data_IF_837034912320
#
_entry.id   IF_837034912320
#
_cell.length_a   1.000
_cell.length_b   1.000
_cell.length_c   1.000
_cell.angle_alpha   90.00
_cell.angle_beta   90.00
_cell.angle_gamma   90.00
#
_symmetry.space_group_name_H-M   'P 1'
#
loop_
_entity.id
_entity.type
_entity.pdbx_description
1 polymer ?
#
# COMPACT_ATOMS: atom_id res chain seq x y z
N UNK A 1 12.35 -5.75 7.81
CA UNK A 1 12.93 -5.24 7.16
C UNK A 1 12.33 -4.42 6.09
N UNK A 2 12.91 -3.35 5.07
CA UNK A 2 12.12 -2.74 4.21
C UNK A 2 12.83 -3.38 2.99
N UNK A 3 12.17 -3.84 2.32
CA UNK A 3 12.22 -4.50 0.49
C UNK A 3 11.36 -3.04 -0.04
N UNK A 4 12.33 -3.02 -1.43
CA UNK A 4 12.07 -1.61 -2.67
C UNK A 4 11.74 -2.75 -3.84
N UNK A 5 10.35 -2.72 -4.52
CA UNK A 5 10.47 -3.01 -5.57
C UNK A 5 10.54 -2.40 -7.04
N UNK A 6 11.34 -2.95 -8.17
CA UNK A 6 11.78 -4.41 -8.25
C UNK A 6 12.91 -5.03 -7.94
N UNK A 7 13.66 -3.77 -7.37
CA UNK A 7 15.29 -4.44 -7.06
C UNK A 7 15.35 -5.17 -5.79
N UNK A 8 14.20 -5.57 -5.03
CA UNK A 8 14.44 -6.92 -4.42
C UNK A 8 13.54 -8.34 -4.10
N UNK A 9 13.11 -7.76 -5.51
CA UNK A 9 11.89 -9.33 -6.02
C UNK A 9 11.18 -9.61 -5.37
N UNK A 10 10.53 -10.72 -5.54
CA UNK A 10 9.49 -11.54 -4.80
C UNK A 10 9.74 -12.25 -3.81
N UNK A 11 11.28 -12.88 -3.74
CA UNK A 11 11.94 -13.56 -2.68
C UNK A 11 11.50 -13.54 -1.42
N UNK A 12 11.51 -12.08 -0.89
CA UNK A 12 11.17 -11.70 0.41
C UNK A 12 9.91 -12.26 0.89
N UNK A 13 8.92 -11.66 0.11
CA UNK A 13 7.78 -11.94 0.16
C UNK A 13 6.88 -13.68 0.19
N UNK A 14 8.12 -14.49 -0.61
CA UNK A 14 7.95 -16.07 -0.94
C UNK A 14 8.63 -16.85 0.21
N UNK A 15 9.48 -15.93 1.07
CA UNK A 15 10.20 -16.24 2.54
C UNK A 15 9.21 -16.25 3.90
N UNK A 16 8.44 -15.10 3.83
CA UNK A 16 7.44 -15.19 4.94
C UNK A 16 6.15 -15.79 4.52
N UNK A 17 5.99 -16.12 3.61
CA UNK A 17 4.88 -17.21 3.53
C UNK A 17 5.28 -18.95 3.84
N UNK A 18 6.45 -19.38 3.19
CA UNK A 18 6.97 -20.72 3.36
C UNK A 18 7.41 -20.76 4.91
N UNK A 19 7.84 -19.58 5.61
CA UNK A 19 8.53 -19.68 7.15
C UNK A 19 7.10 -20.14 7.96
N UNK A 20 5.29 -20.06 7.48
CA UNK A 20 4.73 -20.71 8.24
C UNK A 20 4.85 -21.81 8.68
N UNK A 21 4.41 -22.20 9.99
CA UNK A 21 4.37 -23.26 10.81
C UNK A 21 3.41 -23.50 11.21
N UNK A 22 2.14 -22.33 11.67
CA UNK A 22 0.65 -22.86 11.89
C UNK A 22 -0.66 -22.36 11.46
N UNK A 23 -0.05 -20.95 10.49
CA UNK A 23 -1.23 -20.21 9.99
C UNK A 23 -0.44 -19.26 9.02
N UNK A 24 -1.41 -18.87 7.77
CA UNK A 24 -0.89 -17.51 7.34
C UNK A 24 -2.03 -16.97 6.64
N UNK A 25 -2.58 -16.04 7.74
CA UNK A 25 -3.43 -14.80 7.32
C UNK A 25 -3.18 -13.88 6.31
N UNK A 26 -3.99 -13.40 5.46
CA UNK A 26 -3.73 -12.03 4.36
C UNK A 26 -4.91 -11.57 3.98
N UNK A 27 -4.98 -10.37 4.28
CA UNK A 27 -5.92 -9.49 2.89
C UNK A 27 -5.16 -8.50 2.02
N UNK A 28 -5.56 -8.64 0.89
CA UNK A 28 -5.15 -8.14 -0.63
C UNK A 28 -6.13 -8.01 -0.92
N UNK A 29 -5.95 -6.44 -1.80
CA UNK A 29 -6.93 -5.89 -2.84
C UNK A 29 -6.52 -7.42 -4.23
N UNK A 30 -5.58 -7.65 -4.55
CA UNK A 30 -5.02 -8.72 -5.57
C UNK A 30 -3.96 -9.44 -5.49
N UNK A 31 -4.54 -10.67 -5.46
CA UNK A 31 -3.65 -11.68 -5.89
C UNK A 31 -3.43 -12.34 -6.97
N UNK A 32 -2.68 -12.22 -8.08
CA UNK A 32 -2.50 -13.17 -9.34
C UNK A 32 -1.11 -13.84 -9.46
N UNK A 33 -0.16 -13.72 -8.86
CA UNK A 33 1.04 -14.20 -9.13
C UNK A 33 1.04 -15.80 -8.54
N UNK A 34 1.19 -16.89 -9.77
CA UNK A 34 1.47 -18.15 -9.78
C UNK A 34 2.39 -18.65 -8.67
N UNK A 35 3.37 -17.91 -8.70
CA UNK A 35 4.22 -18.67 -7.59
C UNK A 35 3.57 -18.08 -6.25
N UNK A 36 3.08 -17.20 -5.79
CA UNK A 36 2.45 -16.81 -4.45
C UNK A 36 1.30 -18.06 -4.34
N UNK A 37 0.48 -18.22 -5.26
CA UNK A 37 -0.41 -19.16 -5.34
C UNK A 37 -0.04 -20.82 -5.04
N UNK A 38 0.94 -21.01 -5.60
CA UNK A 38 1.69 -22.19 -5.70
C UNK A 38 2.33 -22.37 -4.22
N UNK A 39 2.86 -21.39 -3.05
CA UNK A 39 3.62 -21.20 -1.97
C UNK A 39 2.05 -21.61 -0.86
N UNK A 40 1.09 -20.60 -1.52
CA UNK A 40 -0.44 -20.34 -0.73
C UNK A 40 -0.84 -22.50 -0.49
N UNK A 41 -1.01 -23.23 -1.51
CA UNK A 41 -1.74 -24.20 -1.76
C UNK A 41 -0.26 -25.50 -1.21
N UNK A 42 1.23 -25.51 -1.22
CA UNK A 42 2.12 -26.09 -0.64
C UNK A 42 1.44 -25.54 1.12
N UNK A 43 1.37 -24.74 1.49
CA UNK A 43 1.11 -24.42 3.16
C UNK A 43 -0.13 -25.08 3.20
N UNK A 44 -1.66 -25.01 2.59
CA UNK A 44 -2.79 -26.03 2.66
C UNK A 44 -2.15 -27.27 2.31
N UNK A 45 -1.70 -27.80 1.61
CA UNK A 45 -1.61 -29.73 2.06
C UNK A 45 -0.65 -29.90 2.75
N UNK A 46 0.34 -29.51 3.46
CA UNK A 46 0.91 -29.51 4.57
C UNK A 46 -0.01 -29.45 5.96
N UNK A 47 -1.51 -29.04 5.93
CA UNK A 47 -2.34 -28.70 7.13
C UNK A 47 -2.34 -27.57 7.44
N UNK A 48 -2.20 -26.31 6.92
CA UNK A 48 -1.79 -25.10 8.02
C UNK A 48 -2.90 -24.21 7.46
N UNK A 49 -3.28 -23.46 8.79
CA UNK A 49 -4.66 -22.21 8.30
C UNK A 49 -4.31 -21.56 7.43
N UNK A 50 -5.08 -21.78 6.91
CA UNK A 50 -4.86 -20.70 6.23
C UNK A 50 -5.80 -19.77 5.32
N UNK A 51 -6.03 -18.42 5.25
CA UNK A 51 -7.00 -17.51 5.28
C UNK A 51 -6.77 -15.99 4.28
N UNK A 52 -7.77 -15.89 3.49
CA UNK A 52 -7.53 -15.01 3.00
C UNK A 52 -8.60 -14.26 2.74
N UNK A 53 -8.80 -12.52 2.64
CA UNK A 53 -9.50 -11.96 2.63
C UNK A 53 -8.86 -10.96 1.46
N UNK A 54 -10.09 -10.85 -0.07
CA UNK A 54 -10.11 -10.18 -1.01
C UNK A 54 -10.69 -9.67 -1.26
N UNK A 55 -10.62 -8.20 -2.31
CA UNK A 55 -11.75 -7.36 -2.60
C UNK A 55 -12.43 -8.04 -3.89
N UNK A 56 -13.94 -8.35 -3.54
CA UNK A 56 -14.80 -8.87 -4.29
C UNK A 56 -14.97 -8.07 -5.45
N UNK A 57 -14.53 -6.73 -5.42
CA UNK A 57 -14.99 -5.83 -7.18
C UNK A 57 -14.02 -5.17 -7.36
N UNK A 58 -12.76 -5.82 -7.51
CA UNK A 58 -11.53 -4.65 -7.49
C UNK A 58 -11.76 -4.11 -8.94
N UNK A 59 -11.82 -2.12 -8.98
CA UNK A 59 -12.03 -1.38 -9.10
C UNK A 59 -10.98 -1.87 -11.10
N UNK A 60 -11.96 -1.97 -12.25
CA UNK A 60 -11.62 -2.13 -13.59
C UNK A 60 -11.07 -3.21 -13.63
N UNK A 61 -11.19 -4.45 -12.72
CA UNK A 61 -10.27 -6.09 -13.31
C UNK A 61 -11.58 -6.51 -13.53
N UNK A 62 -11.53 -7.12 -14.72
CA UNK A 62 -12.73 -8.06 -15.41
C UNK A 62 -12.79 -9.23 -15.13
N UNK A 63 -11.38 -9.80 -14.76
CA UNK A 63 -10.57 -10.86 -14.19
C UNK A 63 -11.06 -11.35 -12.57
N UNK A 64 -11.70 -10.48 -11.92
CA UNK A 64 -11.70 -10.82 -10.40
C UNK A 64 -12.45 -12.19 -9.76
N UNK A 65 -13.36 -12.65 -11.04
CA UNK A 65 -14.03 -14.05 -10.80
C UNK A 65 -13.18 -14.99 -11.07
N UNK A 66 -12.13 -14.78 -11.90
CA UNK A 66 -10.95 -16.18 -12.19
C UNK A 66 -9.78 -15.58 -11.25
N UNK A 67 -9.60 -14.67 -10.41
CA UNK A 67 -8.54 -14.67 -9.43
C UNK A 67 -9.35 -15.32 -8.02
N UNK A 68 -10.45 -15.42 -7.84
CA UNK A 68 -11.52 -15.43 -6.88
C UNK A 68 -11.62 -17.29 -6.94
N UNK A 69 -11.69 -17.40 -7.83
CA UNK A 69 -11.78 -19.07 -8.63
C UNK A 69 -10.14 -19.65 -8.08
N UNK A 70 -9.53 -18.53 -8.69
CA UNK A 70 -7.84 -19.69 -8.49
C UNK A 70 -7.48 -19.31 -7.59
N UNK A 71 -7.90 -18.66 -6.17
CA UNK A 71 -7.59 -18.67 -4.99
C UNK A 71 -8.40 -20.08 -4.47
N UNK A 72 -9.74 -20.07 -4.86
CA UNK A 72 -10.27 -21.18 -4.24
C UNK A 72 -9.48 -22.68 -4.52
N UNK A 73 -9.03 -22.83 -5.46
CA UNK A 73 -8.20 -23.71 -6.38
C UNK A 73 -7.11 -23.94 -4.88
N UNK A 74 -6.53 -23.10 -4.71
CA UNK A 74 -5.70 -23.46 -3.69
C UNK A 74 -6.00 -24.53 -2.39
N UNK A 75 -7.04 -24.51 -2.00
CA UNK A 75 -8.09 -25.23 -1.14
C UNK A 75 -7.50 -24.30 0.20
N UNK A 76 -7.12 -23.07 -0.13
CA UNK A 76 -7.18 -21.97 1.59
C UNK A 76 -8.87 -21.64 1.65
N UNK A 77 -9.05 -20.96 2.69
CA UNK A 77 -10.59 -20.36 3.25
C UNK A 77 -10.06 -19.18 2.86
N UNK A 78 -11.09 -18.97 1.44
CA UNK A 78 -11.17 -17.29 0.86
C UNK A 78 -12.44 -16.80 1.17
N UNK A 79 -12.22 -15.54 1.70
CA UNK A 79 -13.96 -14.56 1.66
C UNK A 79 -13.79 -13.14 0.96
N UNK A 80 -14.44 -12.58 0.14
CA UNK A 80 -14.73 -11.19 -0.21
C UNK A 80 -14.37 -10.89 0.74
N UNK A 81 -13.98 -9.30 1.06
CA UNK A 81 -14.33 -8.24 2.06
C UNK A 81 -15.52 -8.20 2.68
N UNK A 82 -15.99 -7.75 3.62
CA UNK A 82 -16.84 -7.08 4.33
C UNK A 82 -17.82 -6.14 3.20
N UNK A 83 -18.77 -6.46 3.83
CA UNK A 83 -20.27 -5.61 2.62
C UNK A 83 -19.71 -3.94 2.70
N UNK A 84 -19.51 -3.47 3.82
CA UNK A 84 -19.13 -2.17 4.02
C UNK A 84 -18.03 -1.97 3.27
N UNK A 85 -17.17 -2.77 2.34
CA UNK A 85 -15.94 -2.23 1.89
C UNK A 85 -16.69 -2.73 0.36
N UNK A 86 -17.88 -3.15 -0.10
CA UNK A 86 -17.99 -3.49 -1.19
C UNK A 86 -19.70 -2.72 -1.44
N UNK A 87 -19.10 -1.35 -1.46
CA UNK A 87 -20.21 -0.41 -2.49
C UNK A 87 -19.89 0.39 -3.22
N UNK A 88 -20.12 1.28 -4.14
CA UNK A 88 -19.67 2.13 -5.03
C UNK A 88 -19.04 2.91 -4.66
N UNK A 89 -18.42 3.40 -3.19
CA UNK A 89 -17.64 4.60 -3.01
C UNK A 89 -16.52 3.78 -1.72
N UNK A 90 -16.59 2.37 -1.94
CA UNK A 90 -15.79 1.94 -0.92
C UNK A 90 -15.14 0.62 -1.43
N UNK A 91 -13.98 -0.02 -1.38
CA UNK A 91 -13.38 -1.24 -0.95
C UNK A 91 -12.16 -1.51 -0.63
N UNK A 92 -11.87 -2.61 -0.25
CA UNK A 92 -10.64 -3.43 0.49
C UNK A 92 -9.42 -3.25 -0.11
N UNK A 93 -8.66 -2.53 0.19
CA UNK A 93 -7.74 -2.03 -0.41
C UNK A 93 -6.39 -2.29 0.13
N UNK A 94 -6.39 -2.86 1.02
CA UNK A 94 -5.45 -3.15 2.27
C UNK A 94 -4.19 -4.14 1.55
N UNK A 95 -3.06 -4.20 2.24
CA UNK A 95 -2.31 -5.15 1.83
C UNK A 95 -1.14 -6.03 2.75
N UNK A 96 -1.60 -6.45 3.48
CA UNK A 96 -0.88 -7.60 4.86
C UNK A 96 -1.45 -8.44 4.75
N UNK A 97 -0.25 -9.07 5.12
CA UNK A 97 -0.11 -10.77 6.00
C UNK A 97 0.10 -11.13 7.29
N UNK A 98 0.09 -11.67 7.69
CA UNK A 98 1.07 -12.35 8.88
C UNK A 98 0.76 -14.27 9.19
N UNK A 99 1.53 -14.31 9.68
CA UNK A 99 1.59 -15.89 10.89
C UNK A 99 1.77 -16.02 11.83
N UNK A 100 2.57 -17.09 12.92
CA UNK A 100 2.56 -16.76 14.26
C UNK A 100 3.88 -15.96 15.02
N UNK A 101 4.83 -15.81 13.74
CA UNK A 101 6.12 -15.03 14.10
C UNK A 101 6.07 -13.72 13.41
N UNK A 102 5.88 -13.76 12.00
CA UNK A 102 6.39 -12.12 11.28
C UNK A 102 4.69 -12.13 10.91
N UNK A 103 4.63 -10.17 10.31
CA UNK A 103 3.58 -9.52 9.70
C UNK A 103 4.71 -8.63 8.09
N UNK A 104 3.69 -9.01 6.95
CA UNK A 104 4.00 -8.02 5.97
C UNK A 104 2.97 -6.78 6.09
N UNK A 105 3.28 -5.62 5.75
CA UNK A 105 2.34 -4.23 5.29
C UNK A 105 3.56 -3.74 4.29
N UNK A 106 2.55 -3.34 3.12
CA UNK A 106 3.28 -2.83 1.96
C UNK A 106 1.98 -1.77 0.94
N UNK A 107 2.66 -1.85 0.09
CA UNK A 107 2.17 -0.85 -0.96
C UNK A 107 1.54 -1.63 -2.03
N UNK A 108 2.34 -3.19 -1.87
CA UNK A 108 2.59 -3.95 -3.27
C UNK A 108 0.72 -4.80 -3.20
N UNK A 109 0.31 -5.02 -4.16
CA UNK A 109 -0.70 -6.00 -4.54
C UNK A 109 0.51 -7.30 -4.56
N UNK A 110 0.24 -8.65 -4.36
CA UNK A 110 0.47 -9.35 -4.99
C UNK A 110 0.38 -10.15 -6.43
N UNK A 111 0.78 -9.39 -7.14
CA UNK A 111 0.78 -9.60 -8.54
C UNK A 111 1.91 -9.35 -9.57
N UNK A 112 2.24 -9.83 -10.33
CA UNK A 112 3.50 -9.73 -11.31
C UNK A 112 3.97 -8.62 -11.77
N UNK A 113 2.93 -7.59 -11.86
CA UNK A 113 3.59 -5.91 -11.94
C UNK A 113 4.35 -5.73 -10.89
N UNK A 114 3.94 -6.03 -9.39
CA UNK A 114 4.13 -5.53 -8.26
C UNK A 114 5.79 -5.58 -8.23
N UNK A 115 6.29 -7.31 -8.73
CA UNK A 115 7.36 -7.03 -8.30
C UNK A 115 8.60 -7.15 -9.34
N UNK A 116 8.08 -6.46 -10.67
CA UNK A 116 8.65 -6.62 -12.20
C UNK A 116 9.02 -5.18 -12.42
N UNK A 117 7.92 -4.10 -12.04
CA UNK A 117 7.76 -2.63 -13.38
C UNK A 117 7.40 -1.55 -12.25
N UNK A 118 6.56 -2.06 -10.88
CA UNK A 118 5.96 -1.40 -9.96
C UNK A 118 7.08 -0.75 -9.09
N UNK A 119 7.40 0.93 -8.76
CA UNK A 119 7.62 1.40 -7.53
C UNK A 119 7.03 0.34 -5.99
N UNK A 120 7.08 -0.48 -5.35
CA UNK A 120 6.71 -0.56 -3.88
C UNK A 120 7.21 -0.83 -2.84
N UNK A 121 7.04 -0.43 -1.54
CA UNK A 121 7.40 -0.70 -0.73
C UNK A 121 6.71 -2.05 0.68
N UNK A 122 7.97 -2.52 0.52
CA UNK A 122 6.99 -4.14 1.59
C UNK A 122 7.66 -3.53 3.07
N UNK A 123 6.93 -3.81 4.17
CA UNK A 123 7.69 -4.10 5.61
C UNK A 123 7.67 -5.43 6.04
N UNK A 124 8.67 -6.32 6.57
CA UNK A 124 8.48 -7.76 7.14
C UNK A 124 9.21 -7.57 8.30
N UNK A 125 8.64 -7.68 9.36
CA UNK A 125 9.12 -8.06 10.55
C UNK A 125 8.58 -8.88 11.54
N UNK A 126 9.14 -8.67 12.89
CA UNK A 126 8.40 -9.81 14.46
C UNK A 126 7.74 -9.11 15.29
N UNK A 127 7.22 -7.62 15.69
CA UNK A 127 6.95 -7.01 16.19
C UNK A 127 5.73 -7.23 16.37
N UNK A 128 5.68 -7.64 17.61
CA UNK A 128 4.61 -8.72 18.40
C UNK A 128 3.46 -7.98 18.23
N UNK A 129 3.40 -6.42 18.55
CA UNK A 129 2.32 -5.63 18.68
C UNK A 129 1.64 -5.39 17.71
N UNK A 130 2.39 -5.29 16.69
CA UNK A 130 2.06 -4.87 15.49
C UNK A 130 1.38 -6.08 14.40
N UNK A 131 2.09 -7.21 14.77
CA UNK A 131 1.38 -8.26 14.44
C UNK A 131 -0.30 -8.67 15.06
N UNK A 132 -0.21 -8.25 16.61
CA UNK A 132 -1.68 -8.61 17.17
C UNK A 132 -2.32 -7.41 16.81
N UNK A 133 -2.19 -6.07 16.30
CA UNK A 133 -3.17 -5.30 15.93
C UNK A 133 -3.51 -5.93 14.33
N UNK A 134 -2.57 -6.35 13.16
CA UNK A 134 -3.20 -6.84 12.15
C UNK A 134 -4.05 -7.71 12.57
N UNK A 135 -4.20 -8.89 13.80
CA UNK A 135 -4.94 -10.14 13.80
C UNK A 135 -5.72 -9.55 14.21
N UNK A 136 -5.99 -8.72 15.19
CA UNK A 136 -7.50 -8.21 15.52
C UNK A 136 -8.14 -7.41 14.13
N UNK A 137 -7.49 -6.31 13.46
CA UNK A 137 -7.92 -6.47 12.02
C UNK A 137 -8.49 -7.36 11.48
N UNK A 138 -7.40 -8.31 10.96
CA UNK A 138 -8.27 -9.57 10.06
C UNK A 138 -9.51 -9.78 10.91
N UNK A 139 -9.22 -10.73 12.16
CA UNK A 139 -10.23 -11.01 13.03
C UNK A 139 -11.89 -10.67 13.03
N UNK A 140 -11.94 -9.17 13.01
CA UNK A 140 -13.02 -7.91 12.85
C UNK A 140 -13.47 -7.98 11.32
N UNK A 141 -12.20 -8.36 10.40
CA UNK A 141 -13.03 -8.31 8.92
C UNK A 141 -13.58 -9.57 8.80
N UNK A 142 -13.04 -10.26 8.77
CA UNK A 142 -12.97 -11.93 8.20
C UNK A 142 -14.49 -12.39 9.07
N UNK A 143 -14.95 -11.93 10.52
CA UNK A 143 -16.12 -12.09 10.94
C UNK A 143 -17.12 -10.74 10.48
N UNK A 144 -16.74 -10.04 9.63
CA UNK A 144 -17.92 -9.10 9.83
C UNK A 144 -18.27 -8.08 10.46
N UNK A 145 -16.95 -7.95 12.02
CA UNK A 145 -17.28 -6.74 12.37
C UNK A 145 -16.22 -5.39 12.37
N UNK A 146 -16.70 -4.67 13.53
CA UNK A 146 -15.78 -3.23 12.85
C UNK A 146 -14.94 -3.36 14.06
N UNK A 147 -13.73 -3.35 12.87
CA UNK A 147 -11.89 -3.13 13.67
C UNK A 147 -12.10 -1.60 14.49
N UNK A 148 -11.63 -2.11 15.73
CA UNK A 148 -11.36 -0.89 16.43
C UNK A 148 -10.13 0.26 16.45
N UNK A 149 -9.75 0.97 17.42
CA UNK A 149 -8.51 2.14 16.98
C UNK A 149 -7.47 0.87 16.99
N UNK A 150 -6.30 0.90 16.44
CA UNK A 150 -4.68 0.55 16.64
C UNK A 150 -3.64 1.63 16.87
N UNK A 151 -3.15 1.49 18.03
CA UNK A 151 -1.74 2.09 18.15
C UNK A 151 -0.99 1.87 16.72
N UNK A 152 -0.08 2.58 16.44
CA UNK A 152 1.28 2.26 15.92
C UNK A 152 0.57 1.60 14.50
N UNK A 153 -0.96 1.22 13.99
CA UNK A 153 -1.02 0.71 12.90
C UNK A 153 -1.97 2.06 12.31
N UNK A 154 -1.95 2.65 11.07
CA UNK A 154 -2.42 3.54 10.42
C UNK A 154 -3.99 2.63 9.63
N UNK A 155 -4.88 3.29 9.98
CA UNK A 155 -6.22 2.59 9.34
C UNK A 155 -7.69 2.67 8.86
N UNK A 156 -7.91 2.62 7.71
CA UNK A 156 -8.63 3.50 7.01
C UNK A 156 -9.57 2.18 6.89
N UNK A 157 -11.25 2.74 7.19
CA UNK A 157 -11.50 4.33 7.61
C UNK A 157 -10.88 5.13 8.85
N UNK A 158 -11.09 6.18 8.45
CA UNK A 158 -10.26 7.20 9.34
C UNK A 158 -8.84 7.32 9.44
N UNK A 159 -8.16 7.32 8.68
CA UNK A 159 -7.13 7.05 8.62
C UNK A 159 -6.51 8.30 8.34
N UNK A 160 -7.09 9.96 7.64
CA UNK A 160 -7.17 11.27 7.53
C UNK A 160 -6.30 12.03 8.20
N UNK A 161 -6.76 11.93 9.57
CA UNK A 161 -5.99 12.43 10.57
C UNK A 161 -4.48 12.05 11.06
N UNK A 162 -4.23 11.10 10.51
CA UNK A 162 -2.92 10.35 10.59
C UNK A 162 -1.91 10.85 9.93
N UNK A 163 -2.60 10.70 8.65
CA UNK A 163 -1.82 11.12 7.52
C UNK A 163 -1.74 12.87 7.40
N UNK A 164 -2.63 13.34 7.53
CA UNK A 164 -2.95 15.07 7.45
C UNK A 164 -1.96 15.58 9.01
N UNK A 165 -1.69 14.75 10.19
CA UNK A 165 -0.62 15.37 10.76
C UNK A 165 0.65 14.64 10.45
N UNK A 166 0.60 13.63 9.99
CA UNK A 166 2.36 13.22 9.26
C UNK A 166 2.77 14.35 8.57
N UNK A 167 1.54 14.77 7.50
CA UNK A 167 2.44 15.85 6.77
C UNK A 167 2.35 17.27 7.40
N UNK A 168 1.82 17.40 8.37
CA UNK A 168 1.62 18.64 9.50
C UNK A 168 2.80 19.08 9.66
N UNK A 169 2.97 17.94 10.76
CA UNK A 169 4.21 17.74 12.13
C UNK A 169 5.18 17.66 11.23
N UNK A 170 5.59 17.51 9.87
CA UNK A 170 6.77 17.12 9.11
C UNK A 170 7.53 18.55 8.51
N UNK A 171 9.37 18.89 9.05
CA UNK A 171 9.78 20.25 8.95
C UNK A 171 9.86 20.31 7.19
N UNK A 172 10.31 18.61 6.55
CA UNK A 172 10.56 18.69 5.22
C UNK A 172 10.39 17.31 4.80
N UNK A 173 9.48 17.05 4.05
CA UNK A 173 8.96 16.18 3.32
C UNK A 173 9.39 15.69 2.03
N UNK A 174 9.51 13.99 1.84
CA UNK A 174 9.45 13.23 0.28
C UNK A 174 8.54 12.34 0.81
N UNK A 175 7.69 12.78 -0.68
CA UNK A 175 6.97 11.83 -0.59
C UNK A 175 6.45 10.75 -2.35
N UNK A 176 6.49 9.50 -2.43
CA UNK A 176 6.33 8.98 -3.43
C UNK A 176 4.45 8.66 -3.81
N UNK A 177 3.77 9.00 -4.61
CA UNK A 177 2.23 8.54 -4.35
C UNK A 177 1.95 8.12 -5.85
N UNK A 178 0.77 7.08 -6.13
CA UNK A 178 0.18 6.45 -6.92
C UNK A 178 -0.47 7.80 -7.62
N UNK A 179 -1.36 8.04 -6.64
CA UNK A 179 -2.36 9.38 -6.56
C UNK A 179 -2.28 10.73 -5.88
N UNK A 180 -2.77 11.78 -6.35
CA UNK A 180 -3.00 13.03 -5.34
C UNK A 180 -4.02 12.77 -4.99
N UNK A 181 -5.21 12.61 -5.28
CA UNK A 181 -7.07 12.65 -4.69
C UNK A 181 -7.27 13.44 -4.89
N UNK A 182 -8.53 13.32 -4.29
CA UNK A 182 -9.80 14.46 -4.09
C UNK A 182 -9.41 15.42 -2.61
N UNK A 183 -9.26 14.77 -1.78
CA UNK A 183 -8.62 14.93 -0.08
C UNK A 183 -8.61 16.56 -0.19
N UNK A 184 -8.85 17.57 0.06
CA UNK A 184 -8.91 19.03 0.08
C UNK A 184 -8.06 18.97 1.74
N UNK A 185 -8.11 18.16 2.61
CA UNK A 185 -7.45 18.58 3.92
C UNK A 185 -5.43 18.11 3.94
N UNK A 186 -5.65 17.18 2.96
CA UNK A 186 -4.23 17.01 2.32
C UNK A 186 -4.12 17.46 1.58
N UNK A 187 -4.74 18.25 0.57
CA UNK A 187 -4.06 18.96 -0.50
C UNK A 187 -3.69 20.20 0.03
N UNK A 188 -4.11 20.54 0.98
CA UNK A 188 -4.19 22.27 1.41
C UNK A 188 -2.69 22.10 2.63
N UNK A 189 -2.88 20.94 3.13
CA UNK A 189 -1.43 20.74 3.97
C UNK A 189 -0.51 20.65 3.37
N UNK A 190 -0.31 20.39 2.05
CA UNK A 190 1.09 20.35 1.48
C UNK A 190 1.14 21.08 0.41
N UNK A 191 0.09 22.55 0.47
CA UNK A 191 0.10 23.50 0.06
C UNK A 191 1.02 24.29 0.69
N UNK A 192 0.49 24.82 2.24
CA UNK A 192 0.92 25.10 3.00
C UNK A 192 3.07 24.08 3.20
N UNK A 193 2.90 23.26 2.55
CA UNK A 193 4.41 22.84 2.62
C UNK A 193 5.22 23.82 1.86
N UNK A 194 4.66 24.48 0.51
CA UNK A 194 5.27 24.62 -0.59
C UNK A 194 6.56 23.79 -0.93
N UNK A 195 7.84 24.89 -0.68
CA UNK A 195 9.19 24.14 -1.07
C UNK A 195 9.75 22.98 -0.20
N UNK A 196 9.11 22.77 1.22
CA UNK A 196 9.35 22.21 1.65
C UNK A 196 9.30 21.00 1.45
N UNK A 197 8.20 20.13 0.16
CA UNK A 197 7.40 19.05 -0.09
C UNK A 197 8.53 18.84 -1.30
N UNK A 198 8.51 18.01 -1.40
CA UNK A 198 8.88 16.96 -2.73
C UNK A 198 8.29 15.64 -3.13
N UNK A 199 7.61 15.94 -4.22
CA UNK A 199 6.64 14.31 -4.43
C UNK A 199 7.11 14.21 -5.90
N UNK A 200 6.95 12.99 -5.69
CA UNK A 200 7.31 11.66 -7.15
C UNK A 200 5.99 11.13 -7.15
N UNK A 201 5.26 11.72 -8.45
CA UNK A 201 4.06 11.08 -9.04
C UNK A 201 4.46 10.37 -10.44
N UNK A 202 3.29 9.01 -11.31
CA UNK A 202 3.48 8.67 -12.09
C UNK A 202 3.25 9.80 -13.31
N UNK A 203 3.61 9.23 -14.23
CA UNK A 203 3.75 10.30 -15.41
C UNK A 203 2.07 10.28 -16.08
N UNK A 204 1.49 8.81 -15.78
CA UNK A 204 0.28 8.29 -16.23
C UNK A 204 -1.08 9.34 -15.34
N UNK A 205 -1.12 10.64 -15.21
CA UNK A 205 -2.05 11.00 -13.93
C UNK A 205 -3.50 10.71 -14.54
N UNK A 206 -4.42 10.93 -14.04
CA UNK A 206 -5.47 11.02 -14.22
C UNK A 206 -5.58 12.70 -14.19
N UNK A 207 -6.56 13.43 -15.18
CA UNK A 207 -6.99 14.86 -15.25
C UNK A 207 -7.10 15.57 -14.01
N UNK A 208 -7.87 14.66 -13.37
CA UNK A 208 -8.26 15.62 -11.59
C UNK A 208 -6.52 15.71 -11.32
N UNK A 209 -6.00 14.83 -11.12
CA UNK A 209 -4.41 14.75 -9.95
C UNK A 209 -3.69 15.68 -11.51
N UNK A 210 -3.77 15.75 -12.54
CA UNK A 210 -2.74 16.54 -12.78
C UNK A 210 -3.21 18.20 -12.84
N UNK A 211 -4.15 18.48 -12.61
CA UNK A 211 -4.65 19.94 -12.33
C UNK A 211 -4.55 20.08 -10.61
N UNK A 212 -4.55 18.57 -9.85
CA UNK A 212 -4.36 18.81 -8.34
C UNK A 212 -2.16 19.10 -8.49
N UNK A 213 -2.05 18.54 -9.54
CA UNK A 213 -0.31 18.89 -9.19
C UNK A 213 -0.06 19.88 -9.58
N UNK A 214 -0.94 20.85 -10.66
CA UNK A 214 -0.52 22.29 -11.13
C UNK A 214 -0.73 23.17 -9.39
N UNK A 215 -1.57 22.67 -9.11
CA UNK A 215 -1.90 23.69 -8.05
C UNK A 215 -1.05 23.69 -7.11
N UNK A 216 -0.68 22.21 -6.44
CA UNK A 216 0.72 22.25 -5.37
C UNK A 216 1.61 22.95 -5.98
N UNK A 217 2.07 23.01 -7.52
CA UNK A 217 3.35 23.53 -8.19
C UNK A 217 3.41 24.83 -7.77
N UNK A 218 2.11 25.66 -8.25
CA UNK A 218 1.81 27.08 -8.07
C UNK A 218 2.35 27.47 -6.35
N UNK A 219 1.70 26.60 -5.77
CA UNK A 219 2.31 26.71 -4.80
C UNK A 219 3.67 26.41 -3.77
N UNK A 220 4.49 25.94 -4.95
CA UNK A 220 6.14 26.25 -4.97
C UNK A 220 6.45 24.41 -3.91
N UNK A 221 5.25 23.72 -4.67
CA UNK A 221 5.70 21.95 -3.88
C UNK A 221 6.17 21.71 -5.10
N UNK A 222 7.71 20.72 -4.74
CA UNK A 222 8.29 20.52 -5.92
C UNK A 222 7.67 19.16 -6.44
N UNK A 223 7.38 18.96 -7.21
CA UNK A 223 6.96 17.82 -8.32
C UNK A 223 7.86 17.16 -9.41
N UNK A 224 7.99 15.91 -9.50
CA UNK A 224 8.45 15.39 -10.76
C UNK A 224 7.17 14.19 -10.79
N UNK A 225 7.61 13.77 -12.72
CA UNK A 225 6.79 12.99 -12.92
C UNK A 225 7.57 11.35 -13.59
N UNK A 226 7.44 10.31 -12.73
CA UNK A 226 7.99 9.14 -13.09
C UNK A 226 7.44 8.49 -14.42
N UNK A 227 8.50 8.79 -15.44
CA UNK A 227 7.85 7.69 -16.94
C UNK A 227 7.66 6.53 -16.29
N UNK A 228 6.47 5.78 -16.71
CA UNK A 228 5.88 4.24 -16.95
C UNK A 228 6.97 3.54 -17.11
N UNK A 229 7.93 3.78 -18.54
CA UNK A 229 8.77 3.10 -19.31
C UNK A 229 10.09 2.62 -17.95
N UNK A 230 10.14 3.69 -17.42
CA UNK A 230 11.15 3.39 -16.24
C UNK A 230 10.54 2.76 -14.97
N UNK A 231 9.81 2.91 -14.31
CA UNK A 231 9.50 2.44 -13.06
C UNK A 231 7.66 2.84 -13.05
N UNK A 232 6.71 2.19 -12.90
CA UNK A 232 5.67 2.41 -12.51
C UNK A 232 5.43 3.05 -11.28
N UNK A 233 4.80 4.33 -11.05
CA UNK A 233 4.94 4.81 -9.87
C UNK A 233 3.35 4.61 -8.86
N UNK A 234 3.62 3.21 -7.90
CA UNK A 234 2.59 2.57 -7.17
C UNK A 234 2.53 2.89 -6.01
N UNK A 235 3.54 3.22 -5.33
CA UNK A 235 4.13 3.52 -4.03
C UNK A 235 3.31 4.74 -3.20
N UNK A 236 3.08 4.27 -2.32
CA UNK A 236 2.15 5.16 -1.12
C UNK A 236 3.33 5.31 0.18
N UNK A 237 4.65 6.37 -0.08
CA UNK A 237 5.42 6.47 0.60
C UNK A 237 5.73 7.71 1.15
N UNK A 238 5.81 8.08 2.67
CA UNK A 238 6.11 9.09 3.21
C UNK A 238 7.38 9.17 3.95
N UNK A 239 8.47 10.27 3.78
CA UNK A 239 9.54 10.03 4.85
C UNK A 239 10.11 11.76 5.21
N UNK A 240 10.43 11.92 5.91
CA UNK A 240 10.62 13.25 7.13
C UNK A 240 11.41 13.08 8.53
N UNK A 241 10.85 13.06 9.32
CA UNK A 241 11.58 13.06 11.12
C UNK A 241 10.91 11.34 11.69
N UNK A 242 9.72 10.92 10.55
CA UNK A 242 9.26 9.58 10.80
C UNK A 242 8.87 8.99 9.02
N UNK A 243 8.45 7.85 8.94
CA UNK A 243 8.16 7.20 7.91
C UNK A 243 7.26 6.60 7.71
N UNK A 244 6.34 6.65 6.49
CA UNK A 244 5.21 6.10 6.41
C UNK A 244 4.99 5.25 4.89
N UNK A 245 4.91 4.14 4.80
CA UNK A 245 4.28 3.22 4.10
C UNK A 245 3.10 2.40 4.36
N UNK A 246 2.01 2.16 3.66
CA UNK A 246 1.14 1.49 3.64
C UNK A 246 -0.09 1.65 2.16
N UNK A 247 -1.11 1.46 2.36
CA UNK A 247 -1.88 1.29 0.86
C UNK A 247 -2.87 2.75 0.67
N UNK A 248 -2.83 3.47 1.74
CA UNK A 248 -3.38 4.66 1.26
C UNK A 248 -3.03 5.75 0.27
N UNK A 249 -3.90 6.08 -0.82
CA UNK A 249 -3.97 7.09 -1.83
C UNK A 249 -4.65 8.33 -0.48
N UNK A 250 -4.24 9.86 -1.32
CA UNK A 250 -5.13 10.73 -0.71
C UNK A 250 -6.00 11.24 -1.24
N UNK A 251 -7.22 10.32 -1.60
CA UNK A 251 -8.79 10.48 -2.34
C UNK A 251 -9.22 10.58 -0.25
N UNK A 252 -10.34 10.99 -0.52
CA UNK A 252 -11.13 10.74 0.45
C UNK A 252 -11.41 9.39 0.86
N UNK A 253 -11.87 8.78 -0.41
CA UNK A 253 -12.28 7.21 -0.38
C UNK A 253 -11.34 6.43 0.07
N UNK A 254 -10.08 6.66 -0.07
CA UNK A 254 -8.69 5.81 0.55
C UNK A 254 -8.79 5.89 2.34
N UNK A 255 -9.03 7.30 2.58
CA UNK A 255 -8.62 7.77 3.88
C UNK A 255 -9.58 7.59 4.65
N UNK A 256 -10.99 7.71 4.11
CA UNK A 256 -11.87 7.88 5.30
C UNK A 256 -13.15 6.39 4.88
N UNK A 257 -13.43 5.83 3.79
CA UNK A 257 -14.32 4.39 3.95
C UNK A 257 -13.87 3.06 3.23
N UNK A 258 -12.38 3.60 2.11
CA UNK A 258 -11.70 1.99 1.98
C UNK A 258 -11.65 1.37 3.49
N UNK A 259 -11.21 0.01 3.37
CA UNK A 259 -10.08 -0.60 4.18
C UNK A 259 -8.75 -0.40 3.61
N UNK A 260 -7.63 0.03 4.67
CA UNK A 260 -6.61 -0.06 4.49
C UNK A 260 -5.59 -0.25 5.53
N UNK A 261 -4.43 -0.18 4.99
CA UNK A 261 -3.46 -0.52 6.18
C UNK A 261 -2.37 0.07 5.86
N UNK A 262 -1.03 0.82 6.87
CA UNK A 262 -0.29 1.28 6.87
C UNK A 262 0.53 1.34 8.17
N UNK A 263 1.95 1.93 8.06
CA UNK A 263 2.69 2.03 9.02
C UNK A 263 3.46 3.13 9.20
N UNK A 264 3.38 3.74 10.16
CA UNK A 264 4.52 5.02 10.88
C UNK A 264 5.27 4.54 11.66
N UNK A 265 6.48 4.81 11.24
CA UNK A 265 7.67 4.14 11.89
C UNK A 265 8.66 5.32 12.30
N UNK A 266 9.69 5.31 13.15
CA UNK A 266 10.68 6.16 13.35
C UNK A 266 12.05 5.63 12.99
N UNK A 267 12.33 4.23 13.04
CA UNK A 267 13.62 3.62 12.38
C UNK A 267 14.60 4.31 11.54
N UNK A 268 15.74 4.73 12.12
CA UNK A 268 16.80 5.28 10.97
C UNK A 268 16.77 4.71 10.04
N UNK A 269 17.34 3.92 10.32
CA UNK A 269 17.81 2.91 8.66
C UNK A 269 16.48 2.82 7.62
N UNK A 270 15.54 2.74 8.01
CA UNK A 270 13.85 2.16 6.89
C UNK A 270 14.03 3.76 6.71
N UNK A 271 13.87 4.83 7.39
CA UNK A 271 14.14 6.49 6.78
C UNK A 271 15.35 6.40 5.96
N UNK A 272 16.50 6.40 6.37
CA UNK A 272 17.60 6.35 5.35
C UNK A 272 17.83 5.46 4.34
N UNK A 273 17.45 4.50 4.21
CA UNK A 273 16.76 3.57 2.94
C UNK A 273 15.86 4.27 1.93
N UNK A 274 14.95 5.08 2.19
CA UNK A 274 13.88 5.48 1.93
C UNK A 274 14.15 6.82 1.24
N UNK A 275 14.46 7.34 1.99
CA UNK A 275 15.47 8.85 1.39
C UNK A 275 16.41 8.52 0.44
N UNK A 276 17.11 7.44 0.45
CA UNK A 276 18.20 7.04 -0.47
C UNK A 276 17.33 6.47 -2.09
N UNK A 277 16.14 5.88 -1.93
CA UNK A 277 15.42 4.96 -3.13
C UNK A 277 14.75 6.37 -3.42
N UNK A 278 14.05 7.44 -2.63
CA UNK A 278 13.72 8.26 -3.14
C UNK A 278 14.96 9.52 -3.98
N UNK A 279 15.66 10.29 -3.38
CA UNK A 279 16.66 10.27 -4.64
C UNK A 279 17.31 9.41 -5.62
N UNK A 280 17.41 8.48 -6.08
CA UNK A 280 17.43 7.83 -6.83
C UNK A 280 16.25 8.12 -7.62
N UNK A 281 15.20 7.73 -7.33
CA UNK A 281 13.55 7.90 -8.78
C UNK A 281 13.46 9.14 -8.37
N UNK A 282 13.81 10.41 -7.95
CA UNK A 282 13.76 11.43 -8.14
C UNK A 282 14.72 12.05 -9.30
N UNK A 283 15.73 11.58 -9.27
CA UNK A 283 17.21 11.55 -10.48
C UNK A 283 16.28 11.11 -12.15
N UNK A 284 15.85 9.97 -12.02
CA UNK A 284 14.70 9.33 -12.85
C UNK A 284 13.72 9.95 -13.29
N UNK A 285 12.97 10.71 -12.58
CA UNK A 285 11.96 11.34 -12.82
C UNK A 285 11.88 12.65 -13.03
N UNK A 286 10.89 13.21 -13.83
CA UNK A 286 10.96 14.44 -15.27
C UNK A 286 10.02 15.21 -14.65
N UNK A 287 10.24 16.58 -15.36
CA UNK A 287 9.73 17.85 -14.51
C UNK A 287 8.15 17.94 -15.20
N UNK A 288 8.25 17.31 -16.25
CA UNK A 288 6.40 17.51 -16.73
C UNK A 288 6.35 16.07 -17.21
N UNK A 289 4.84 15.73 -17.19
CA UNK A 289 4.07 14.18 -17.27
C UNK A 289 4.90 13.91 -19.12
N UNK A 290 4.58 12.75 -19.34
CA UNK A 290 5.21 12.46 -20.62
C UNK A 290 3.73 12.25 -21.59
N UNK A 291 3.73 13.08 -22.58
CA UNK A 291 2.79 12.95 -23.79
C UNK A 291 1.92 14.61 -23.65
N UNK A 292 2.02 15.22 -22.83
CA UNK A 292 1.09 16.22 -22.13
C UNK A 292 2.05 17.85 -22.57
N UNK A 293 1.47 18.54 -23.71
CA UNK A 293 2.62 20.09 -23.43
C UNK A 293 2.17 20.96 -22.91
#
# INVERSE_FOLDING_TARGET
>A
MIYREPEDTLSPVIDIIRSSKKRLYMNFYLIDDQRILSEIKELVSRGLDVKIIIDGRPCGDSNAENELENLLKTGAAVKKAPKRFETDSSFDHAKYLFNEKYFMIGTANLTEAAFSRNREYIIIEKTRSIRKNLEKIFDADWNDKMAGDFDSIVVSPGSEDAILSFIENSRKILIESEELGDDEKILNAMIKKGKKLKIILPDTLSETDYRNSLRLRDAGVRIRYMPKNKIYMHAKMMVSKYGFIGSQNFTKASLNNNREVGLIFKSYKYKSLLKRTFKKDWKMAEKRPGGRK
#
